data_IF_923110221604
#
_entry.id   IF_923110221604
#
_cell.length_a   1.000
_cell.length_b   1.000
_cell.length_c   1.000
_cell.angle_alpha   90.00
_cell.angle_beta   90.00
_cell.angle_gamma   90.00
#
_symmetry.space_group_name_H-M   'P 1'
#
loop_
_entity.id
_entity.type
_entity.pdbx_description
1 polymer ?
#
# COMPACT_ATOMS: atom_id res chain seq x y z
N UNK A 1 14.12 9.91 -25.03
CA UNK A 1 12.84 10.07 -24.66
C UNK A 1 12.47 9.73 -23.60
N UNK A 2 12.04 10.60 -22.52
CA UNK A 2 11.82 10.13 -21.38
C UNK A 2 10.73 10.80 -20.89
N UNK A 3 9.87 9.79 -20.84
CA UNK A 3 8.14 10.13 -19.92
C UNK A 3 8.44 10.18 -18.73
N UNK A 4 8.69 10.97 -17.92
CA UNK A 4 8.73 10.93 -16.69
C UNK A 4 7.65 11.57 -16.30
N UNK A 5 6.29 11.11 -16.10
CA UNK A 5 4.86 11.92 -15.68
C UNK A 5 4.29 10.27 -14.98
N UNK A 6 4.47 10.46 -13.54
CA UNK A 6 4.02 9.90 -12.48
C UNK A 6 3.24 10.73 -11.52
N UNK A 7 2.42 11.62 -11.97
CA UNK A 7 1.29 11.93 -10.79
C UNK A 7 2.10 12.03 -8.82
N UNK A 8 2.68 13.28 -8.48
CA UNK A 8 2.32 13.73 -7.18
C UNK A 8 0.78 13.30 -6.52
N UNK A 9 1.00 12.35 -5.53
CA UNK A 9 0.11 11.78 -4.73
C UNK A 9 -0.43 12.92 -3.82
N UNK A 10 -1.92 13.60 -4.26
CA UNK A 10 -2.12 14.88 -3.40
C UNK A 10 -2.49 13.99 -1.66
N UNK A 11 -2.30 14.00 -1.09
CA UNK A 11 -2.40 13.17 -0.29
C UNK A 11 -2.31 14.09 1.42
N UNK A 12 -2.81 15.41 0.97
CA UNK A 12 -2.81 16.75 1.64
C UNK A 12 -3.83 16.87 2.56
N UNK A 13 -5.18 16.72 2.77
CA UNK A 13 -6.26 17.20 2.99
C UNK A 13 -6.60 16.65 4.55
N UNK A 14 -6.04 15.28 5.20
CA UNK A 14 -6.07 14.97 6.25
C UNK A 14 -5.30 14.07 6.76
N UNK A 15 -4.02 14.25 6.82
CA UNK A 15 -3.29 13.25 7.40
C UNK A 15 -1.99 14.57 8.41
N UNK A 16 -1.78 13.56 9.32
CA UNK A 16 -0.82 13.75 10.07
C UNK A 16 0.76 14.12 9.17
N UNK A 17 1.24 15.39 9.15
CA UNK A 17 2.58 15.73 8.45
C UNK A 17 3.24 15.17 8.44
N UNK A 18 3.51 13.97 9.53
CA UNK A 18 4.39 12.98 9.85
C UNK A 18 4.37 12.02 8.94
N UNK A 19 3.25 11.45 8.95
CA UNK A 19 2.97 10.43 8.40
C UNK A 19 2.69 10.03 6.98
N UNK A 20 2.35 11.42 6.17
CA UNK A 20 2.82 11.87 4.87
C UNK A 20 4.17 11.18 4.11
N UNK A 21 5.05 11.91 5.19
CA UNK A 21 6.16 12.12 4.52
C UNK A 21 6.96 10.32 4.53
N UNK A 22 6.43 9.69 5.87
CA UNK A 22 6.60 8.45 5.66
C UNK A 22 6.24 6.99 4.95
N UNK A 23 4.46 7.37 4.47
CA UNK A 23 4.70 7.07 3.29
C UNK A 23 4.72 7.55 2.03
N UNK A 24 5.23 8.49 1.42
CA UNK A 24 5.76 8.99 0.52
C UNK A 24 7.01 8.52 0.30
N UNK A 25 7.63 8.57 1.22
CA UNK A 25 9.27 7.50 1.40
C UNK A 25 9.08 6.29 1.15
N UNK A 26 8.01 5.74 1.68
CA UNK A 26 7.82 3.97 1.60
C UNK A 26 7.40 3.78 0.43
N UNK A 27 6.63 4.69 -0.96
CA UNK A 27 6.20 4.33 -2.00
C UNK A 27 7.29 5.15 -3.30
N UNK A 28 8.47 5.84 -3.02
CA UNK A 28 8.93 6.67 -3.82
C UNK A 28 9.82 5.96 -4.33
N UNK A 29 9.93 6.23 -5.92
CA UNK A 29 11.00 5.84 -6.76
C UNK A 29 10.69 3.83 -6.82
N UNK A 30 8.76 3.16 -6.30
CA UNK A 30 8.94 1.89 -6.50
C UNK A 30 7.84 1.98 -7.97
N UNK A 31 7.75 1.09 -9.02
CA UNK A 31 7.06 0.94 -10.28
C UNK A 31 5.63 0.00 -9.22
N UNK A 32 4.67 1.15 -10.21
CA UNK A 32 3.04 0.84 -10.07
C UNK A 32 2.91 0.27 -11.10
N UNK A 33 2.52 -1.69 -10.63
CA UNK A 33 2.30 -2.66 -11.88
C UNK A 33 0.63 -2.56 -11.98
N UNK A 34 -0.11 -2.18 -12.94
CA UNK A 34 -1.35 -2.43 -12.93
C UNK A 34 -1.88 -3.70 -12.85
N UNK A 35 -3.16 -3.93 -12.29
CA UNK A 35 -3.80 -5.23 -12.76
C UNK A 35 -4.07 -5.33 -13.68
N UNK A 36 -3.82 -6.63 -14.07
CA UNK A 36 -3.84 -7.80 -15.54
C UNK A 36 -5.70 -8.28 -15.34
N UNK A 37 -6.16 -7.79 -16.95
CA UNK A 37 -7.77 -7.89 -16.88
C UNK A 37 -8.41 -9.44 -16.19
N UNK A 38 -7.27 -10.61 -16.56
CA UNK A 38 -7.94 -11.80 -15.87
C UNK A 38 -6.96 -11.50 -14.76
N UNK A 39 -7.06 -12.17 -13.77
CA UNK A 39 -5.95 -11.84 -12.77
C UNK A 39 -6.70 -13.25 -11.37
N UNK A 40 -5.87 -14.13 -11.60
CA UNK A 40 -6.76 -15.19 -10.27
C UNK A 40 -5.78 -14.78 -9.33
N UNK A 41 -6.61 -15.13 -7.85
CA UNK A 41 -6.61 -14.72 -6.71
C UNK A 41 -4.72 -15.10 -6.50
N UNK A 42 -4.30 -15.80 -6.53
CA UNK A 42 -2.45 -16.71 -6.12
C UNK A 42 -2.09 -15.58 -7.15
N UNK A 43 -2.03 -15.02 -8.35
CA UNK A 43 -1.34 -14.45 -9.10
C UNK A 43 -1.36 -13.06 -8.42
N UNK A 44 -2.90 -12.39 -8.16
CA UNK A 44 -2.85 -11.22 -7.07
C UNK A 44 -2.21 -11.13 -5.63
N UNK A 45 -1.42 -12.35 -5.26
CA UNK A 45 -0.74 -12.07 -3.84
C UNK A 45 0.65 -12.35 -4.67
N UNK A 46 0.67 -12.90 -5.56
CA UNK A 46 2.38 -12.83 -6.15
C UNK A 46 2.69 -11.89 -6.48
N UNK A 47 1.65 -10.75 -7.17
CA UNK A 47 1.96 -9.41 -7.18
C UNK A 47 2.85 -8.35 -6.06
N UNK A 48 1.60 -8.61 -4.89
CA UNK A 48 1.39 -7.98 -3.70
C UNK A 48 3.25 -8.53 -3.03
N UNK A 49 3.10 -9.86 -3.15
CA UNK A 49 4.44 -10.17 -2.69
C UNK A 49 5.81 -10.20 -3.27
N UNK A 50 6.07 -9.39 -4.58
CA UNK A 50 7.00 -9.15 -5.27
C UNK A 50 7.74 -7.89 -4.52
N UNK A 51 9.06 -8.10 -4.14
CA UNK A 51 9.71 -6.84 -3.30
C UNK A 51 9.83 -5.62 -4.47
N UNK A 52 9.88 -4.63 -3.90
CA UNK A 52 10.29 -3.32 -4.73
C UNK A 52 8.99 -2.86 -5.41
N UNK A 53 7.87 -3.59 -5.56
CA UNK A 53 6.91 -3.31 -6.41
C UNK A 53 5.76 -2.96 -5.67
N UNK A 54 4.83 -1.91 -6.46
CA UNK A 54 3.16 -1.82 -6.50
C UNK A 54 2.30 -2.26 -6.91
N UNK A 55 1.59 -3.20 -6.42
CA UNK A 55 0.49 -3.45 -7.38
C UNK A 55 -0.78 -3.06 -6.81
N UNK A 56 -1.11 -2.65 -8.38
CA UNK A 56 -2.45 -1.88 -8.30
C UNK A 56 -3.85 -3.60 -7.97
N UNK A 57 -4.85 -3.20 -6.80
CA UNK A 57 -5.59 -4.18 -7.09
C UNK A 57 -6.91 -3.86 -6.96
N UNK A 58 -7.93 -4.72 -7.49
CA UNK A 58 -9.31 -4.59 -6.99
C UNK A 58 -9.54 -3.66 -6.02
N UNK A 59 -10.89 -3.37 -6.60
CA UNK A 59 -11.29 -3.28 -4.82
C UNK A 59 -11.85 -4.09 -4.15
N UNK A 60 -12.29 -5.50 -4.75
CA UNK A 60 -12.86 -6.22 -3.99
C UNK A 60 -11.37 -7.08 -2.96
N UNK A 61 -10.45 -6.99 -3.38
CA UNK A 61 -9.07 -7.45 -3.13
C UNK A 61 -8.89 -6.48 -1.58
N UNK A 62 -8.81 -5.00 -2.02
CA UNK A 62 -8.61 -4.45 -0.84
C UNK A 62 -9.95 -4.62 0.36
N UNK A 63 -11.00 -4.64 -0.10
CA UNK A 63 -12.01 -4.44 1.27
C UNK A 63 -11.93 -6.24 2.04
N UNK A 64 -11.71 -7.23 1.06
CA UNK A 64 -10.68 -9.00 1.54
C UNK A 64 -10.15 -8.27 2.91
N UNK A 65 -8.55 -7.91 2.32
CA UNK A 65 -7.92 -7.01 3.33
C UNK A 65 -8.27 -6.57 4.26
N UNK A 66 -9.28 -5.36 4.19
CA UNK A 66 -9.50 -4.30 5.14
C UNK A 66 -10.65 -4.98 6.15
N UNK A 67 -11.33 -5.57 5.71
CA UNK A 67 -12.17 -6.52 6.55
C UNK A 67 -12.22 -7.71 6.90
N UNK A 68 -11.64 -8.77 6.45
CA UNK A 68 -11.47 -10.29 6.44
C UNK A 68 -9.91 -10.34 7.53
N UNK A 69 -9.46 -9.89 7.48
CA UNK A 69 -7.81 -9.88 8.44
C UNK A 69 -7.71 -8.43 8.96
N UNK A 70 -7.93 -8.88 10.39
CA UNK A 70 -7.77 -7.21 11.40
C UNK A 70 -6.54 -6.75 10.82
N UNK A 71 -6.81 -5.32 10.34
CA UNK A 71 -5.95 -4.49 10.19
C UNK A 71 -5.10 -4.08 11.08
N UNK A 72 -4.03 -4.40 11.75
CA UNK A 72 -2.76 -4.27 12.60
C UNK A 72 -2.45 -2.63 13.02
N UNK A 73 -3.10 -1.44 11.63
CA UNK A 73 -2.90 -0.44 11.56
C UNK A 73 -3.80 0.12 10.28
N UNK A 74 -4.58 0.97 10.96
CA UNK A 74 -5.30 1.51 9.78
C UNK A 74 -5.33 3.16 10.36
N UNK A 75 -5.88 3.61 8.95
CA UNK A 75 -6.01 5.22 8.68
C UNK A 75 -7.00 5.05 7.72
N UNK A 76 -8.17 6.18 7.37
CA UNK A 76 -9.12 6.64 6.22
C UNK A 76 -9.04 5.66 4.91
N UNK A 77 -7.68 6.08 4.49
CA UNK A 77 -7.16 5.56 2.91
C UNK A 77 -5.83 4.27 2.87
N UNK A 78 -5.43 4.28 3.87
CA UNK A 78 -4.41 2.77 4.40
C UNK A 78 -4.78 1.93 5.46
N UNK A 79 -4.28 1.00 5.07
CA UNK A 79 -4.04 0.27 6.36
C UNK A 79 -2.49 -1.03 6.33
N UNK A 80 -2.28 -1.40 7.58
CA UNK A 80 -1.22 -2.94 7.17
C UNK A 80 -1.78 -3.63 8.05
N UNK A 81 -1.97 -4.70 7.15
CA UNK A 81 -2.56 -6.12 7.22
C UNK A 81 -1.75 -7.45 7.40
N UNK A 82 -1.54 -8.28 7.81
CA UNK A 82 -0.86 -9.53 7.69
C UNK A 82 -1.54 -11.08 6.86
N UNK A 83 -0.71 -11.52 5.90
CA UNK A 83 -1.51 -12.48 5.46
C UNK A 83 -0.93 -13.45 5.19
N UNK A 84 -0.83 -14.75 5.28
CA UNK A 84 0.23 -15.95 4.72
C UNK A 84 1.41 -15.90 4.89
N UNK A 85 1.93 -14.74 6.65
CA UNK A 85 2.78 -15.01 7.19
C UNK A 85 3.84 -13.98 6.64
N UNK A 86 3.47 -12.94 5.94
CA UNK A 86 4.06 -11.81 5.40
C UNK A 86 3.04 -10.48 5.86
N UNK A 87 3.50 -9.32 5.80
CA UNK A 87 2.65 -8.09 6.08
C UNK A 87 2.50 -7.00 4.78
N UNK A 88 1.48 -6.70 4.60
CA UNK A 88 1.19 -5.94 3.47
C UNK A 88 1.00 -4.37 3.87
N UNK A 89 1.42 -3.68 2.89
CA UNK A 89 0.40 -1.88 3.40
C UNK A 89 -0.14 -2.16 2.19
N UNK A 90 -1.59 -1.24 2.41
CA UNK A 90 -2.96 -1.06 1.33
C UNK A 90 -3.19 0.21 1.31
N UNK A 91 -3.15 1.06 0.50
CA UNK A 91 -3.36 2.56 0.29
C UNK A 91 -4.26 2.94 -0.80
N UNK A 92 -5.58 3.31 -0.82
CA UNK A 92 -6.03 4.04 -1.90
C UNK A 92 -6.41 5.36 -1.95
N UNK A 93 -6.38 5.80 -3.26
CA UNK A 93 -6.45 7.40 -3.63
C UNK A 93 -7.55 7.39 -4.23
N UNK A 94 -7.92 8.85 -5.21
CA UNK A 94 -9.46 9.01 -5.90
C UNK A 94 -9.53 7.82 -7.12
N UNK A 95 -8.84 7.18 -7.51
CA UNK A 95 -8.99 6.64 -8.70
C UNK A 95 -8.25 5.29 -8.58
N UNK A 96 -7.67 4.65 -7.22
CA UNK A 96 -6.73 3.47 -7.47
C UNK A 96 -6.71 2.72 -5.91
N UNK A 97 -6.85 1.26 -6.00
CA UNK A 97 -6.35 0.66 -4.99
C UNK A 97 -5.41 0.48 -5.16
N UNK A 98 -3.93 0.42 -4.01
CA UNK A 98 -2.88 -0.07 -4.21
C UNK A 98 -2.05 -1.14 -3.22
N UNK A 99 -1.68 -2.21 -3.39
CA UNK A 99 -0.93 -2.49 -2.63
C UNK A 99 0.60 -3.02 -2.51
N UNK A 100 1.08 -3.66 -1.34
CA UNK A 100 2.79 -4.44 -1.94
C UNK A 100 3.49 -4.95 -0.08
N UNK A 101 4.11 -5.77 -0.61
CA UNK A 101 4.83 -6.35 0.74
C UNK A 101 5.77 -5.40 1.25
N UNK A 102 5.70 -5.01 2.87
CA UNK A 102 6.53 -4.30 3.69
C UNK A 102 7.45 -5.50 4.28
N UNK A 103 8.58 -4.67 4.55
CA UNK A 103 9.63 -5.50 4.97
C UNK A 103 9.39 -5.32 6.87
N UNK A 104 10.63 -5.99 7.88
CA UNK A 104 10.20 -5.76 9.31
C UNK A 104 10.64 -4.22 9.44
N UNK A 105 11.44 -3.99 8.53
CA UNK A 105 12.07 -2.38 8.71
C UNK A 105 11.02 -1.58 8.43
N UNK A 106 10.15 -1.51 7.06
CA UNK A 106 9.50 -0.96 6.93
C UNK A 106 8.11 -0.70 8.10
N UNK A 107 7.87 -1.60 8.93
CA UNK A 107 6.61 -2.27 9.73
C UNK A 107 7.23 -1.37 10.82
N UNK A 108 8.66 -1.32 11.08
CA UNK A 108 9.10 -0.67 12.74
C UNK A 108 8.79 0.95 12.57
N UNK A 109 9.06 1.09 10.90
CA UNK A 109 9.16 2.65 10.85
C UNK A 109 7.48 3.00 11.28
N UNK A 110 6.52 2.72 10.63
CA UNK A 110 4.98 2.37 10.77
C UNK A 110 4.58 2.77 11.67
N UNK A 111 5.41 1.94 12.89
CA UNK A 111 5.11 1.43 14.38
C UNK A 111 5.58 2.86 14.94
N UNK A 112 6.42 3.55 15.04
CA UNK A 112 7.53 4.62 15.25
C UNK A 112 6.71 5.67 15.14
N UNK A 113 5.64 5.90 13.95
CA UNK A 113 5.01 7.15 13.58
C UNK A 113 3.36 6.87 13.73
N UNK A 114 3.49 5.75 13.86
CA UNK A 114 1.84 5.65 14.53
C UNK A 114 1.37 5.64 16.04
N UNK A 115 3.06 5.32 16.77
CA UNK A 115 2.85 5.45 17.96
C UNK A 115 3.04 6.70 18.97
N UNK A 116 2.89 7.97 17.62
CA UNK A 116 3.56 9.22 18.54
C UNK A 116 2.48 9.69 19.11
N UNK A 117 1.58 10.33 20.00
CA UNK A 117 0.75 10.75 21.27
C UNK A 117 0.10 12.12 20.13
#
# INVERSE_FOLDING_TARGET
MCVHLWYCVDMSEKFDPTCNQLFEDLIKGKDVIEQPEAETWVETLKRLSTENQIAQISRSVWFYFRESVDPKYQGNDWFVSSGEGMTFLFWRNKNSFLGRQISSEEIKKIEDTVDLP
#
